data_IF_500785463144
#
_entry.id   IF_500785463144
#
_cell.length_a   1.000
_cell.length_b   1.000
_cell.length_c   1.000
_cell.angle_alpha   90.00
_cell.angle_beta   90.00
_cell.angle_gamma   90.00
#
_symmetry.space_group_name_H-M   'P 1'
#
loop_
_entity.id
_entity.type
_entity.pdbx_description
1 polymer ?
#
# COMPACT_ATOMS: atom_id res chain seq x y z
N UNK A 1 -10.52 -7.97 -9.98
CA UNK A 1 -10.40 -8.91 -11.48
C UNK A 1 -9.65 -9.51 -11.26
N UNK A 2 -9.82 -11.69 -11.76
CA UNK A 2 -9.40 -11.94 -11.59
C UNK A 2 -8.55 -12.61 -12.76
N UNK A 3 -7.37 -13.43 -12.52
CA UNK A 3 -6.60 -13.77 -13.69
C UNK A 3 -7.30 -14.90 -14.32
N UNK A 4 -7.23 -14.68 -15.74
CA UNK A 4 -8.06 -16.21 -16.71
C UNK A 4 -7.04 -17.50 -16.65
N UNK A 5 -6.65 -18.18 -16.14
CA UNK A 5 -6.03 -18.90 -16.58
C UNK A 5 -5.36 -20.12 -17.73
N UNK A 6 -6.64 -20.09 -17.99
CA UNK A 6 -6.76 -20.72 -19.70
C UNK A 6 -6.90 -19.79 -21.11
N UNK A 7 -5.52 -20.02 -21.26
CA UNK A 7 -5.74 -19.22 -22.66
C UNK A 7 -6.42 -19.81 -23.77
N UNK A 8 -6.73 -20.90 -24.15
CA UNK A 8 -7.56 -21.09 -24.82
C UNK A 8 -9.26 -19.94 -24.77
N UNK A 9 -9.35 -19.31 -24.08
CA UNK A 9 -11.08 -18.75 -23.82
C UNK A 9 -10.85 -17.40 -24.42
N UNK A 10 -9.96 -16.84 -24.33
CA UNK A 10 -9.08 -15.70 -24.82
C UNK A 10 -7.82 -15.36 -26.19
N UNK A 11 -8.56 -14.57 -27.33
CA UNK A 11 -7.49 -14.16 -28.25
C UNK A 11 -6.32 -13.07 -28.23
N UNK A 12 -6.86 -12.53 -26.56
CA UNK A 12 -5.20 -12.04 -26.44
C UNK A 12 -5.63 -11.14 -24.60
N UNK A 13 -4.72 -11.45 -24.02
CA UNK A 13 -4.88 -10.26 -22.71
C UNK A 13 -3.91 -9.48 -22.11
N UNK A 14 -4.75 -8.28 -21.98
CA UNK A 14 -3.76 -6.80 -21.68
C UNK A 14 -4.02 -6.20 -20.19
N UNK A 15 -3.02 -6.23 -19.44
CA UNK A 15 -3.18 -5.92 -18.00
C UNK A 15 -1.80 -5.45 -17.76
N UNK A 16 -2.21 -4.71 -16.04
CA UNK A 16 -0.65 -4.28 -15.18
C UNK A 16 -0.32 -5.63 -15.27
N UNK A 17 1.40 -5.49 -14.67
CA UNK A 17 1.69 -6.39 -13.63
C UNK A 17 1.71 -6.07 -12.34
N UNK A 18 0.71 -6.42 -11.76
CA UNK A 18 0.73 -6.23 -10.07
C UNK A 18 2.10 -6.54 -9.35
N UNK A 19 2.55 -7.53 -9.51
CA UNK A 19 3.86 -8.13 -8.77
C UNK A 19 4.54 -7.12 -9.14
N UNK A 20 5.04 -6.69 -9.82
CA UNK A 20 6.04 -5.80 -10.73
C UNK A 20 5.88 -4.22 -10.13
N UNK A 21 4.11 -3.52 -9.55
CA UNK A 21 4.15 -2.61 -8.83
C UNK A 21 3.96 -2.47 -7.79
N UNK A 22 4.12 -3.79 -6.77
CA UNK A 22 4.53 -3.81 -5.25
C UNK A 22 6.05 -4.04 -5.22
N UNK A 23 6.68 -4.77 -6.14
CA UNK A 23 8.12 -4.68 -5.96
C UNK A 23 8.75 -3.05 -6.38
N UNK A 24 8.11 -2.27 -7.39
CA UNK A 24 8.09 -0.59 -7.46
C UNK A 24 8.41 0.49 -6.03
N UNK A 25 7.02 -0.33 -5.28
CA UNK A 25 7.11 0.61 -3.91
C UNK A 25 7.82 0.18 -3.19
N UNK A 26 8.22 -1.15 -3.21
CA UNK A 26 9.26 -1.11 -2.30
C UNK A 26 10.67 -0.83 -2.88
N UNK A 27 11.03 -0.93 -3.65
CA UNK A 27 12.39 -0.06 -4.80
C UNK A 27 12.03 1.41 -3.90
N UNK A 28 11.16 1.85 -3.92
CA UNK A 28 11.28 3.43 -3.57
C UNK A 28 11.46 3.54 -2.04
N UNK A 29 10.97 2.84 -1.60
CA UNK A 29 11.04 2.70 -0.16
C UNK A 29 12.14 2.37 0.19
N UNK A 30 12.78 1.49 -0.17
CA UNK A 30 14.10 1.42 0.17
C UNK A 30 15.71 2.06 -0.09
N UNK A 31 15.01 2.69 -1.28
CA UNK A 31 16.02 4.17 -1.61
C UNK A 31 15.72 5.31 -0.74
N UNK A 32 14.69 5.44 -0.17
CA UNK A 32 14.30 6.57 0.64
C UNK A 32 14.36 6.10 2.04
N UNK A 33 14.56 4.86 2.54
CA UNK A 33 15.22 4.57 4.33
C UNK A 33 16.87 4.72 3.71
N UNK A 34 17.03 4.31 3.20
CA UNK A 34 18.81 4.68 2.79
C UNK A 34 19.01 6.03 3.07
N UNK A 35 18.19 6.74 1.82
CA UNK A 35 18.68 8.45 2.25
C UNK A 35 18.30 9.02 3.32
N UNK A 36 17.37 8.23 4.34
CA UNK A 36 17.18 9.52 5.24
C UNK A 36 17.96 8.55 6.62
N UNK A 37 18.57 7.33 6.14
CA UNK A 37 19.16 6.47 7.09
C UNK A 37 18.53 5.95 8.55
N UNK A 38 17.13 5.72 7.87
CA UNK A 38 16.37 4.98 8.68
C UNK A 38 16.52 3.91 8.74
N UNK A 39 16.29 2.99 9.93
CA UNK A 39 17.41 1.59 10.42
C UNK A 39 15.74 0.17 10.65
N UNK A 40 15.09 1.20 11.80
CA UNK A 40 13.75 0.33 12.00
C UNK A 40 12.07 0.85 11.41
N UNK A 41 11.91 0.87 9.87
CA UNK A 41 10.92 1.60 9.28
C UNK A 41 9.73 0.63 10.01
N UNK A 42 9.13 1.04 10.72
CA UNK A 42 7.78 -0.02 10.79
C UNK A 42 6.51 0.56 9.93
N UNK A 43 6.36 -0.27 9.26
CA UNK A 43 5.27 -0.41 8.17
C UNK A 43 3.68 -1.14 8.21
N UNK A 44 2.63 -0.35 8.02
CA UNK A 44 1.45 -1.48 7.60
C UNK A 44 0.87 -0.99 5.92
N UNK A 45 0.02 -2.08 6.21
CA UNK A 45 -0.60 -2.85 4.53
C UNK A 45 -1.36 -2.66 4.36
N UNK A 46 -2.40 -2.08 3.94
CA UNK A 46 -3.58 -1.88 3.80
C UNK A 46 -3.99 -2.49 2.45
N UNK A 47 -4.61 -3.73 2.19
CA UNK A 47 -4.86 -4.54 1.17
C UNK A 47 -6.32 -4.11 0.20
N UNK A 48 -5.57 -4.49 -0.97
CA UNK A 48 -7.13 -4.51 -1.54
C UNK A 48 -8.06 -5.95 -1.10
N UNK A 49 -9.02 -5.81 -2.32
CA UNK A 49 -10.24 -7.19 -1.87
C UNK A 49 -9.26 -8.03 -1.78
N UNK A 50 -9.57 -9.71 -1.17
CA UNK A 50 -8.42 -10.79 -1.00
C UNK A 50 -8.90 -11.19 -2.32
N UNK A 51 -7.55 -11.96 -2.46
CA UNK A 51 -8.25 -12.87 -4.32
C UNK A 51 -8.26 -12.12 -5.00
N UNK A 52 -8.54 -10.71 -5.56
CA UNK A 52 -7.79 -10.10 -6.67
C UNK A 52 -6.60 -9.83 -6.81
N UNK A 53 -6.60 -9.99 -8.41
CA UNK A 53 -5.25 -9.85 -9.04
C UNK A 53 -4.65 -8.86 -8.51
N UNK A 54 -4.98 -7.44 -8.69
CA UNK A 54 -4.11 -6.42 -7.81
C UNK A 54 -3.25 -6.87 -6.69
N UNK A 55 -4.59 -6.83 -5.69
CA UNK A 55 -4.24 -7.32 -4.49
C UNK A 55 -3.24 -8.72 -4.03
N UNK A 56 -3.23 -9.52 -5.23
CA UNK A 56 -2.28 -10.78 -4.84
C UNK A 56 -1.03 -10.36 -5.39
N UNK A 57 -0.65 -9.43 -6.87
CA UNK A 57 0.41 -9.16 -6.74
C UNK A 57 1.49 -7.93 -6.19
N UNK A 58 0.44 -6.99 -5.65
CA UNK A 58 0.95 -5.83 -4.68
C UNK A 58 1.34 -6.03 -3.78
N UNK A 59 0.60 -7.02 -2.60
CA UNK A 59 1.03 -7.59 -2.03
C UNK A 59 2.20 -8.52 -2.09
N UNK A 60 2.29 -9.27 -2.89
CA UNK A 60 3.11 -10.31 -2.94
C UNK A 60 4.44 -9.35 -3.38
N UNK A 61 4.38 -8.59 -4.15
CA UNK A 61 6.03 -7.88 -4.12
C UNK A 61 6.31 -6.86 -2.51
N UNK A 62 5.45 -6.37 -2.31
CA UNK A 62 5.80 -6.14 -0.82
C UNK A 62 6.68 -6.87 0.21
N UNK A 63 5.68 -8.58 0.59
CA UNK A 63 5.76 -8.96 1.15
C UNK A 63 7.33 -9.71 1.11
N UNK A 64 7.53 -10.12 -0.55
CA UNK A 64 9.34 -10.39 -0.88
C UNK A 64 10.13 -9.53 -0.26
N UNK A 65 9.76 -8.14 -0.39
CA UNK A 65 11.05 -6.95 0.16
C UNK A 65 10.75 -7.13 1.71
N UNK A 66 10.05 -7.06 2.17
CA UNK A 66 9.77 -7.06 4.03
C UNK A 66 11.19 -8.29 4.17
N UNK A 67 10.71 -9.37 3.25
CA UNK A 67 11.48 -10.67 4.01
C UNK A 67 12.68 -10.14 3.55
N UNK A 68 13.18 -9.85 2.31
CA UNK A 68 14.73 -9.59 2.01
C UNK A 68 15.31 -8.71 2.37
N UNK A 69 15.10 -7.94 3.23
CA UNK A 69 15.34 -6.52 3.69
C UNK A 69 15.34 -6.43 5.33
N UNK A 70 14.15 -7.71 5.98
CA UNK A 70 14.40 -7.57 7.32
C UNK A 70 13.41 -6.33 7.73
N UNK A 71 12.32 -5.74 6.80
CA UNK A 71 11.52 -4.25 7.20
C UNK A 71 10.49 -4.94 8.50
N UNK A 72 10.10 -4.56 9.43
CA UNK A 72 9.14 -4.05 10.24
C UNK A 72 7.48 -4.04 9.79
N UNK A 73 6.94 -5.05 8.99
CA UNK A 73 5.75 -4.94 8.98
C UNK A 73 4.83 -5.33 9.86
N UNK A 74 4.15 -4.23 10.97
CA UNK A 74 3.62 -4.24 11.54
C UNK A 74 2.51 -5.11 11.55
N UNK A 75 1.16 -4.93 10.66
CA UNK A 75 -0.18 -5.35 10.47
C UNK A 75 -0.37 -5.64 8.73
N UNK A 76 -0.81 -6.36 8.41
CA UNK A 76 -1.59 -5.96 6.62
C UNK A 76 -2.93 -6.60 7.21
N UNK A 77 -3.91 -5.83 6.75
CA UNK A 77 -5.60 -5.78 6.43
C UNK A 77 -6.07 -5.36 5.26
N UNK A 78 -7.21 -6.26 4.85
CA UNK A 78 -7.81 -5.43 3.74
C UNK A 78 -8.90 -4.26 4.13
N UNK A 79 -9.18 -3.57 2.88
CA UNK A 79 -9.67 -2.06 3.16
C UNK A 79 -10.58 -2.29 1.81
N UNK A 80 -10.47 -3.58 1.34
CA UNK A 80 -11.59 -3.79 0.10
C UNK A 80 -11.72 -3.13 -1.00
N UNK A 81 -10.96 -2.41 -1.38
CA UNK A 81 -10.92 -1.26 -2.31
C UNK A 81 -11.58 -0.20 -2.44
N UNK A 82 -12.30 0.39 -0.92
CA UNK A 82 -12.87 0.84 -0.90
C UNK A 82 -12.89 2.34 0.54
N UNK A 83 -12.58 3.76 0.33
CA UNK A 83 -12.25 4.86 1.05
C UNK A 83 -12.89 4.71 2.34
N UNK A 84 -14.09 4.19 2.77
CA UNK A 84 -14.78 3.90 3.89
C UNK A 84 -13.77 2.85 4.70
N UNK A 85 -13.95 1.71 4.22
CA UNK A 85 -12.97 0.47 4.57
C UNK A 85 -11.57 1.09 4.87
N UNK A 86 -10.34 2.18 4.12
CA UNK A 86 -9.54 2.08 4.11
C UNK A 86 -9.05 3.28 5.37
N UNK A 87 -10.02 4.19 5.65
CA UNK A 87 -10.53 4.86 7.05
C UNK A 87 -10.38 4.04 7.93
N UNK A 88 -11.48 3.08 8.01
CA UNK A 88 -11.88 2.36 9.09
C UNK A 88 -10.59 1.68 9.25
N UNK A 89 -9.70 0.92 8.59
CA UNK A 89 -8.50 0.04 9.02
C UNK A 89 -7.54 1.03 8.83
N UNK A 90 -7.43 2.44 8.67
CA UNK A 90 -6.16 3.02 9.18
C UNK A 90 -6.14 3.22 10.90
N UNK A 91 -7.52 4.09 11.36
CA UNK A 91 -7.85 4.56 12.32
C UNK A 91 -7.88 3.14 13.71
N UNK A 92 -8.28 2.00 13.20
CA UNK A 92 -7.89 0.80 13.83
C UNK A 92 -6.50 -0.03 14.27
N UNK A 93 -5.07 0.85 13.13
CA UNK A 93 -3.71 0.31 13.16
C UNK A 93 -3.44 1.82 13.69
N UNK A 94 -4.53 2.98 13.53
CA UNK A 94 -4.05 4.32 14.86
C UNK A 94 -3.99 3.94 16.20
N UNK A 95 -4.81 2.95 16.47
CA UNK A 95 -5.89 2.98 18.06
C UNK A 95 -4.75 1.44 18.57
N UNK A 96 -3.55 1.34 17.33
CA UNK A 96 -2.93 -0.47 18.26
C UNK A 96 -1.53 -0.06 17.71
N UNK A 97 -1.06 1.09 16.91
CA UNK A 97 0.16 1.14 17.09
C UNK A 97 1.03 2.54 17.00
N UNK A 98 1.74 3.10 17.78
CA UNK A 98 1.94 4.76 18.25
C UNK A 98 2.49 4.77 17.08
N UNK A 99 3.63 3.79 16.45
CA UNK A 99 4.66 4.65 16.38
C UNK A 99 3.93 4.00 14.47
N UNK A 100 3.80 4.29 13.08
CA UNK A 100 3.63 4.14 12.09
C UNK A 100 4.48 5.06 10.86
N UNK A 101 5.14 4.43 10.14
CA UNK A 101 6.50 5.22 9.82
C UNK A 101 5.81 5.34 8.46
N UNK A 102 5.22 4.62 7.67
CA UNK A 102 5.01 3.92 6.14
C UNK A 102 3.62 3.08 5.82
N UNK A 103 2.80 3.86 5.56
CA UNK A 103 1.77 3.03 5.06
C UNK A 103 1.50 3.08 3.52
N UNK A 104 1.31 1.50 3.45
CA UNK A 104 1.22 0.74 1.94
C UNK A 104 -0.34 1.02 1.59
N UNK A 105 -1.07 1.50 1.14
CA UNK A 105 -2.36 1.83 0.76
C UNK A 105 -2.81 1.09 -1.04
N UNK A 106 -3.11 -0.19 -1.00
CA UNK A 106 -2.81 -0.83 -2.13
C UNK A 106 -3.84 -0.35 -3.63
N UNK A 107 -4.70 0.99 -3.05
CA UNK A 107 -5.51 1.74 -4.52
C UNK A 107 -5.47 2.81 -3.67
N UNK A 108 -6.12 3.85 -4.37
CA UNK A 108 -6.06 4.96 -4.42
C UNK A 108 -7.34 5.67 -3.35
N UNK A 109 -8.34 5.11 -3.90
CA UNK A 109 -9.80 5.25 -2.80
C UNK A 109 -9.67 4.88 -1.84
N UNK A 110 -8.83 3.35 -1.39
CA UNK A 110 -8.59 3.09 0.13
C UNK A 110 -7.74 4.58 0.91
N UNK A 111 -6.34 5.05 -0.07
CA UNK A 111 -5.80 6.26 0.32
C UNK A 111 -5.98 7.54 0.65
N UNK A 112 -7.08 7.67 -0.16
CA UNK A 112 -7.95 8.86 0.23
C UNK A 112 -8.70 8.35 1.91
N UNK A 113 -9.41 7.69 1.83
CA UNK A 113 -9.85 6.92 3.52
C UNK A 113 -8.44 7.23 4.85
N UNK A 114 -7.10 6.66 4.20
CA UNK A 114 -5.85 6.60 5.29
C UNK A 114 -5.71 8.08 5.30
N UNK A 115 -5.76 9.10 4.65
CA UNK A 115 -5.51 10.34 4.39
C UNK A 115 -6.25 10.87 5.45
N UNK A 116 -7.39 10.63 5.42
CA UNK A 116 -8.86 11.10 6.00
C UNK A 116 -8.40 10.81 7.31
N UNK A 117 -8.08 9.65 7.90
CA UNK A 117 -7.90 8.92 9.19
C UNK A 117 -6.39 9.54 9.60
N UNK A 118 -5.14 9.91 9.26
CA UNK A 118 -4.02 10.77 9.40
C UNK A 118 -4.24 11.99 9.88
N UNK A 119 -5.34 12.84 8.79
CA UNK A 119 -5.39 13.82 8.97
C UNK A 119 -6.08 14.08 10.63
N UNK A 120 -7.11 13.15 10.72
CA UNK A 120 -8.00 13.36 12.19
C UNK A 120 -6.68 13.30 13.20
N UNK A 121 -6.04 12.13 13.21
CA UNK A 121 -5.11 12.08 13.81
C UNK A 121 -4.10 13.18 14.49
N UNK A 122 -3.92 14.30 13.19
CA UNK A 122 -3.57 15.33 13.49
C UNK A 122 -1.13 14.89 12.72
N UNK A 123 -1.52 14.05 11.99
CA UNK A 123 -0.24 13.17 11.59
C UNK A 123 -0.07 14.06 10.11
N UNK A 124 1.34 14.66 10.18
CA UNK A 124 1.66 15.03 8.56
C UNK A 124 1.96 13.79 7.60
N UNK A 125 1.58 14.21 6.48
CA UNK A 125 2.38 12.70 5.61
C UNK A 125 3.35 13.20 4.39
N UNK A 126 3.87 12.90 3.73
CA UNK A 126 4.66 13.01 2.81
C UNK A 126 6.34 12.74 3.44
N UNK A 127 7.68 13.12 2.61
CA UNK A 127 8.78 12.43 2.57
C UNK A 127 9.63 14.14 3.65
N UNK A 128 8.75 14.80 4.21
CA UNK A 128 9.26 15.69 5.12
C UNK A 128 8.26 15.42 6.50
N UNK A 129 7.17 14.65 6.27
CA UNK A 129 6.33 14.64 7.53
C UNK A 129 6.23 13.26 8.32
N UNK A 130 5.86 13.14 9.07
CA UNK A 130 5.98 12.00 10.20
C UNK A 130 5.44 10.59 9.73
N UNK A 131 4.84 10.38 8.60
CA UNK A 131 3.96 8.93 7.49
C UNK A 131 4.31 9.28 6.27
N UNK A 132 4.58 8.48 5.57
CA UNK A 132 4.87 8.27 4.62
C UNK A 132 3.38 7.07 3.98
N UNK A 133 3.07 7.75 2.75
CA UNK A 133 1.69 7.40 2.31
C UNK A 133 2.18 6.84 0.25
N UNK A 134 1.88 5.22 0.19
CA UNK A 134 2.32 5.01 -0.96
C UNK A 134 0.81 4.14 -1.48
N UNK A 135 0.66 4.81 -2.58
CA UNK A 135 -0.52 4.44 -3.34
C UNK A 135 -0.24 4.31 -4.28
N UNK A 136 -1.33 3.24 -4.79
CA UNK A 136 -1.52 2.85 -6.63
C UNK A 136 -2.75 3.37 -7.18
N UNK A 137 -2.42 3.24 -8.64
CA UNK A 137 -3.47 3.28 -9.59
C UNK A 137 -3.22 4.66 -10.41
N UNK A 138 -2.79 5.90 -9.50
CA UNK A 138 -2.45 7.17 -10.23
C UNK A 138 -4.04 7.71 -10.75
N UNK A 139 -4.77 7.74 -9.90
CA UNK A 139 -6.39 8.58 -10.18
C UNK A 139 -5.71 9.83 -10.21
N UNK A 140 -6.88 10.84 -11.25
CA UNK A 140 -6.96 12.36 -11.26
C UNK A 140 -6.25 12.82 -10.12
N UNK A 141 -7.61 12.57 -8.80
CA UNK A 141 -7.53 12.92 -7.55
C UNK A 141 -6.45 13.08 -7.10
N UNK A 142 -5.82 11.85 -6.95
CA UNK A 142 -4.91 10.95 -6.38
C UNK A 142 -2.99 11.86 -6.38
N UNK A 143 -3.04 12.74 -8.02
CA UNK A 143 -2.11 13.67 -8.05
C UNK A 143 -2.32 15.21 -7.87
N UNK A 144 -3.08 14.95 -6.72
CA UNK A 144 -3.53 16.57 -6.56
C UNK A 144 -3.38 16.65 -5.25
N UNK A 145 -3.70 15.67 -4.74
CA UNK A 145 -3.40 15.53 -2.88
C UNK A 145 -2.19 15.87 -2.13
#
# INVERSE_FOLDING_TARGET
MVDVKDDSLYTAWVGSNFELEGKKAAAYLDAYMKAKNMKDMKLVNIQGTIGASAQIGRTKGLDDAVAANGWNLLDKTTGEFTQAKGQEVMEDFLEKYDDIDVVISENDNMTFGVIDALEAAGKKMGTDGDVIVISFDAVKDALTV
#
